data_IF_327201216134
#
_entry.id   IF_327201216134
#
_cell.length_a   1.000
_cell.length_b   1.000
_cell.length_c   1.000
_cell.angle_alpha   90.00
_cell.angle_beta   90.00
_cell.angle_gamma   90.00
#
_symmetry.space_group_name_H-M   'P 1'
#
loop_
_entity.id
_entity.type
_entity.pdbx_description
1 polymer ?
#
# COMPACT_ATOMS: atom_id res chain seq x y z
N UNK A 1 -0.11 -16.08 16.50
CA UNK A 1 -0.75 -16.41 15.93
C UNK A 1 0.03 -16.71 14.22
N UNK A 2 -0.04 -17.87 14.06
CA UNK A 2 -0.04 -18.32 12.98
C UNK A 2 -1.10 -17.44 11.73
N UNK A 3 -0.58 -17.05 10.85
CA UNK A 3 -1.33 -16.14 9.78
C UNK A 3 -0.39 -16.20 8.44
N UNK A 4 -0.76 -16.36 7.15
CA UNK A 4 0.37 -17.01 5.86
C UNK A 4 -0.40 -15.85 5.07
N UNK A 5 -1.02 -14.84 5.21
CA UNK A 5 -1.30 -13.47 4.55
C UNK A 5 -1.57 -12.38 5.61
N UNK A 6 -1.56 -10.99 4.27
CA UNK A 6 -1.41 -9.99 4.92
C UNK A 6 -2.25 -9.21 3.87
N UNK A 7 -3.39 -8.38 4.42
CA UNK A 7 -3.75 -7.05 3.71
C UNK A 7 -2.45 -6.12 3.86
N UNK A 8 -2.00 -5.51 2.50
CA UNK A 8 -1.32 -4.24 2.91
C UNK A 8 -2.09 -2.84 2.56
N UNK A 9 -2.39 -2.01 3.18
CA UNK A 9 -2.76 -0.84 2.88
C UNK A 9 -1.91 0.24 2.42
N UNK A 10 -2.14 1.10 1.50
CA UNK A 10 -1.09 1.90 0.99
C UNK A 10 -2.01 3.29 0.66
N UNK A 11 -1.23 4.38 1.09
CA UNK A 11 -1.82 6.00 0.64
C UNK A 11 -1.15 6.20 -0.46
N UNK A 12 -1.61 6.12 -2.25
CA UNK A 12 -1.11 7.56 -2.85
C UNK A 12 -1.39 7.80 -3.55
N UNK A 13 -1.13 8.83 -4.97
CA UNK A 13 -2.48 9.46 -5.58
C UNK A 13 -2.46 8.19 -6.48
N UNK A 14 -3.72 8.69 -7.54
CA UNK A 14 -4.48 7.59 -8.14
C UNK A 14 -3.78 7.22 -9.56
N UNK A 15 -2.97 8.25 -10.10
CA UNK A 15 -1.89 7.84 -11.21
C UNK A 15 -1.25 7.23 -11.08
N UNK A 16 -0.59 6.40 -9.61
CA UNK A 16 0.58 5.23 -9.71
C UNK A 16 -0.62 3.88 -9.57
N UNK A 17 -1.45 4.42 -9.12
CA UNK A 17 -2.20 2.81 -9.08
C UNK A 17 -2.23 1.98 -10.03
N UNK A 18 -2.11 2.06 -11.01
CA UNK A 18 -1.89 1.19 -11.99
C UNK A 18 -0.61 0.70 -12.45
N UNK A 19 0.26 1.33 -11.96
CA UNK A 19 1.93 1.16 -12.17
C UNK A 19 1.97 0.14 -10.86
N UNK A 20 1.92 0.30 -9.94
CA UNK A 20 2.11 -0.02 -8.12
C UNK A 20 0.99 -1.57 -8.71
N UNK A 21 0.83 -1.67 -9.16
CA UNK A 21 -0.65 -2.45 -9.07
C UNK A 21 0.19 -3.86 -10.13
N UNK A 22 0.71 -3.57 -11.27
CA UNK A 22 1.53 -4.41 -12.19
C UNK A 22 2.95 -4.89 -11.21
N UNK A 23 3.50 -4.06 -11.25
CA UNK A 23 4.96 -4.07 -10.26
C UNK A 23 4.43 -5.36 -9.43
N UNK A 24 3.68 -5.41 -8.56
CA UNK A 24 3.26 -5.86 -7.19
C UNK A 24 3.06 -7.62 -8.13
N UNK A 25 2.08 -7.20 -8.98
CA UNK A 25 1.36 -8.65 -9.82
C UNK A 25 3.13 -9.24 -9.99
N UNK A 26 4.07 -8.71 -10.49
CA UNK A 26 5.23 -9.82 -11.29
C UNK A 26 6.18 -10.03 -9.85
N UNK A 27 6.33 -9.67 -8.57
CA UNK A 27 6.62 -10.64 -7.72
C UNK A 27 5.45 -11.58 -6.92
N UNK A 28 4.23 -11.41 -7.61
CA UNK A 28 3.15 -12.41 -6.94
C UNK A 28 2.39 -12.22 -5.60
N UNK A 29 2.63 -11.15 -5.25
CA UNK A 29 1.60 -9.90 -4.74
C UNK A 29 0.18 -9.29 -5.69
N UNK A 30 -0.96 -9.10 -5.05
CA UNK A 30 -2.13 -8.90 -5.73
C UNK A 30 -2.78 -10.36 -6.32
N UNK A 31 -2.51 -11.58 -5.39
CA UNK A 31 -3.24 -12.85 -6.02
C UNK A 31 -4.51 -13.19 -5.16
N UNK A 32 -5.43 -13.52 -5.31
CA UNK A 32 -6.88 -14.09 -4.83
C UNK A 32 -6.85 -15.52 -5.39
N UNK A 33 -6.88 -16.59 -5.13
CA UNK A 33 -7.68 -17.65 -5.39
C UNK A 33 -6.80 -17.98 -7.10
N UNK A 34 -7.50 -18.20 -7.91
CA UNK A 34 -6.34 -18.01 -9.24
C UNK A 34 -7.01 -16.66 -9.89
N UNK A 35 -7.28 -15.67 -9.26
CA UNK A 35 -7.26 -14.59 -10.38
C UNK A 35 -5.48 -13.68 -9.54
N UNK A 36 -5.58 -12.62 -10.68
CA UNK A 36 -4.13 -11.88 -10.71
C UNK A 36 -4.78 -10.46 -10.55
N UNK A 37 -3.63 -9.30 -10.41
CA UNK A 37 -4.17 -7.88 -10.47
C UNK A 37 -5.08 -7.56 -9.40
N UNK A 38 -5.33 -7.89 -8.01
CA UNK A 38 -6.90 -8.15 -7.23
C UNK A 38 -6.54 -6.88 -6.53
N UNK A 39 -6.93 -5.64 -6.58
CA UNK A 39 -6.69 -4.32 -5.78
C UNK A 39 -8.23 -4.02 -5.53
N UNK A 40 -8.38 -2.96 -4.47
CA UNK A 40 -9.42 -2.25 -4.51
C UNK A 40 -8.81 -0.83 -3.84
N UNK A 41 -9.53 0.24 -4.18
CA UNK A 41 -9.23 1.42 -3.36
C UNK A 41 -10.29 2.58 -3.59
N UNK A 42 -10.00 3.51 -2.16
CA UNK A 42 -11.17 4.02 -2.21
C UNK A 42 -10.22 5.24 -2.39
N UNK A 43 -11.26 6.77 -2.82
CA UNK A 43 -11.04 8.07 -2.59
C UNK A 43 -10.87 8.48 -1.56
N UNK A 44 -10.16 9.11 -0.94
CA UNK A 44 -9.50 9.37 0.64
C UNK A 44 -8.89 11.41 0.38
N UNK A 45 -9.62 11.99 1.71
CA UNK A 45 -8.36 13.33 1.72
C UNK A 45 -7.39 12.90 2.54
N UNK A 46 -6.15 13.29 2.20
CA UNK A 46 -5.26 13.29 2.58
C UNK A 46 -4.44 14.48 3.59
N UNK A 47 -3.80 14.29 4.78
CA UNK A 47 -3.07 15.59 5.27
C UNK A 47 -1.74 15.62 6.14
N UNK A 48 -0.87 16.20 5.82
CA UNK A 48 0.65 16.42 6.58
C UNK A 48 1.19 17.70 6.82
N UNK A 49 2.27 17.64 7.37
CA UNK A 49 2.86 19.06 7.54
C UNK A 49 4.79 18.83 7.44
N UNK A 50 4.87 19.43 6.46
CA UNK A 50 6.38 18.75 6.49
C UNK A 50 7.21 19.53 7.46
N UNK A 51 7.79 18.05 8.52
CA UNK A 51 8.91 18.84 9.34
C UNK A 51 10.12 19.52 8.85
N UNK A 52 11.17 20.03 9.35
CA UNK A 52 12.29 20.26 8.92
C UNK A 52 13.05 19.82 8.07
N UNK A 53 13.46 18.59 8.58
CA UNK A 53 13.95 17.73 7.72
C UNK A 53 13.61 16.75 6.29
N UNK A 54 12.05 17.09 5.80
CA UNK A 54 11.76 16.27 5.30
C UNK A 54 11.57 16.45 4.00
N UNK A 55 12.11 15.98 3.12
CA UNK A 55 11.73 16.10 1.14
C UNK A 55 10.47 15.87 0.67
N UNK A 56 9.34 16.59 1.18
CA UNK A 56 8.12 16.25 0.25
C UNK A 56 8.05 16.19 -0.75
N UNK A 57 7.21 15.42 -0.93
CA UNK A 57 6.57 15.34 -2.61
C UNK A 57 5.93 16.82 -2.93
N UNK A 58 5.34 16.84 -2.00
CA UNK A 58 4.49 18.44 -2.30
C UNK A 58 4.33 18.91 -1.21
N UNK A 59 4.00 20.48 -1.31
CA UNK A 59 3.73 21.14 0.54
C UNK A 59 5.28 22.15 1.13
N UNK A 60 4.81 22.86 1.44
CA UNK A 60 5.96 23.66 1.99
C UNK A 60 5.93 23.15 3.67
N UNK A 61 7.36 23.61 4.01
CA UNK A 61 7.95 22.88 5.59
C UNK A 61 7.43 24.04 6.59
N UNK A 62 6.35 23.45 7.60
CA UNK A 62 5.65 23.97 8.86
C UNK A 62 4.52 23.86 8.23
N UNK A 63 4.17 24.12 7.55
CA UNK A 63 2.40 24.09 6.94
C UNK A 63 2.09 23.05 6.61
N UNK A 64 0.13 23.19 6.90
CA UNK A 64 -0.74 22.10 7.32
C UNK A 64 -0.78 22.04 5.35
N UNK A 65 -0.37 20.70 5.07
CA UNK A 65 -1.34 20.71 3.12
C UNK A 65 -2.45 19.27 3.45
N UNK A 66 -2.66 19.29 2.20
CA UNK A 66 -3.74 18.67 2.06
C UNK A 66 -3.98 17.77 0.71
N UNK A 67 -4.71 16.89 0.03
CA UNK A 67 -4.42 16.42 -1.02
C UNK A 67 -5.34 15.48 -1.53
N UNK A 68 -5.57 14.64 -2.64
CA UNK A 68 -6.67 14.09 -3.37
C UNK A 68 -5.48 12.60 -3.08
N UNK A 69 -6.11 11.46 -2.63
CA UNK A 69 -5.34 10.17 -2.27
C UNK A 69 -6.26 9.13 -2.88
N UNK A 70 -5.63 7.98 -2.42
CA UNK A 70 -6.46 6.89 -2.75
C UNK A 70 -5.93 5.67 -1.85
N UNK A 71 -6.68 5.64 -0.94
CA UNK A 71 -6.21 4.19 -0.20
C UNK A 71 -6.30 2.94 -0.69
N UNK A 72 -5.60 2.22 -1.26
CA UNK A 72 -5.28 0.80 -1.67
C UNK A 72 -5.45 -0.21 -0.66
N UNK A 73 -5.71 -1.20 -0.93
CA UNK A 73 -5.96 -2.25 -0.31
C UNK A 73 -5.69 -3.83 -1.51
N UNK A 74 -4.74 -4.60 -0.85
CA UNK A 74 -4.01 -5.39 -1.57
C UNK A 74 -3.85 -6.92 -0.46
N UNK A 75 -4.01 -8.17 -0.83
CA UNK A 75 -3.56 -9.30 -0.61
C UNK A 75 -2.18 -9.49 -0.57
N UNK A 76 -1.26 -9.94 0.11
CA UNK A 76 -0.07 -10.35 -0.21
C UNK A 76 0.44 -11.33 1.02
N UNK A 77 0.96 -12.77 0.50
CA UNK A 77 1.44 -13.63 1.15
C UNK A 77 2.52 -13.01 2.38
N UNK A 78 2.72 -13.69 3.15
CA UNK A 78 3.68 -13.16 4.55
C UNK A 78 4.88 -12.63 4.11
N UNK A 79 5.08 -14.13 3.49
CA UNK A 79 6.54 -14.18 2.96
C UNK A 79 6.86 -13.41 2.02
N UNK A 80 6.20 -12.46 0.75
CA UNK A 80 6.57 -11.30 -0.13
C UNK A 80 6.11 -10.21 0.15
N UNK A 81 5.85 -10.45 1.70
CA UNK A 81 5.77 -8.90 2.20
C UNK A 81 7.12 -8.08 1.99
N UNK A 82 8.03 -8.24 2.81
CA UNK A 82 9.72 -7.05 2.29
C UNK A 82 9.19 -7.60 0.82
N UNK A 83 9.30 -7.61 -0.04
CA UNK A 83 9.56 -7.72 -1.57
C UNK A 83 8.33 -6.80 -2.29
N UNK A 84 7.44 -6.53 -1.57
CA UNK A 84 5.83 -5.53 -1.93
C UNK A 84 6.32 -4.36 -1.38
N UNK A 85 6.89 -4.38 -0.14
CA UNK A 85 7.76 -3.38 0.60
C UNK A 85 8.42 -2.51 -0.42
N UNK A 86 9.40 -3.29 -0.90
CA UNK A 86 10.86 -2.57 -1.58
C UNK A 86 10.05 -2.10 -2.72
N UNK A 87 9.30 -3.00 -3.58
CA UNK A 87 8.14 -2.25 -4.93
C UNK A 87 7.37 -0.82 -4.22
N UNK A 88 6.62 -1.12 -3.17
CA UNK A 88 5.74 -0.05 -3.01
C UNK A 88 7.33 1.57 -2.75
N UNK A 89 8.07 1.03 -2.04
CA UNK A 89 8.92 2.23 -2.14
C UNK A 89 9.81 2.53 -2.98
N UNK A 90 9.86 1.96 -4.15
CA UNK A 90 10.14 2.46 -5.53
C UNK A 90 9.40 2.75 -6.42
N UNK A 91 8.13 2.96 -6.59
CA UNK A 91 6.91 3.14 -7.37
C UNK A 91 6.62 4.47 -6.27
N UNK A 92 6.29 4.42 -5.11
CA UNK A 92 5.56 5.61 -4.84
C UNK A 92 6.40 7.24 -4.36
N UNK A 93 5.83 7.98 -5.04
CA UNK A 93 6.30 9.03 -5.31
C UNK A 93 6.74 10.02 -4.04
N UNK A 94 6.58 9.50 -2.81
CA UNK A 94 6.91 9.88 -1.40
C UNK A 94 8.33 10.05 -0.74
N UNK A 95 8.60 9.97 -0.23
CA UNK A 95 10.08 9.69 0.33
C UNK A 95 9.65 8.73 1.42
N UNK A 96 8.91 9.10 2.29
CA UNK A 96 7.90 7.92 3.33
C UNK A 96 6.57 7.51 3.50
N UNK A 97 5.75 6.39 2.59
CA UNK A 97 4.94 6.47 1.69
C UNK A 97 4.05 5.71 3.46
N UNK A 98 2.73 6.34 3.97
CA UNK A 98 1.85 5.58 4.83
C UNK A 98 1.30 4.33 4.31
N UNK A 99 1.94 3.10 5.15
CA UNK A 99 1.56 1.69 4.83
C UNK A 99 1.47 1.20 6.08
N UNK A 100 -0.05 0.04 5.70
CA UNK A 100 -0.18 -0.18 7.17
C UNK A 100 -0.33 -1.98 6.58
N UNK A 101 0.40 -2.99 7.71
CA UNK A 101 0.28 -4.50 7.37
C UNK A 101 -0.76 -5.22 8.06
N UNK A 102 -1.67 -5.51 7.76
CA UNK A 102 -2.75 -5.86 8.78
C UNK A 102 -2.62 -7.07 8.54
N UNK A 103 -2.98 -8.80 9.39
CA UNK A 103 -2.90 -9.96 9.30
C UNK A 103 -4.30 -9.86 9.05
N UNK A 104 -4.34 -11.06 7.43
CA UNK A 104 -5.47 -11.77 7.16
C UNK A 104 -5.86 -13.05 8.68
N UNK A 105 -6.85 -13.39 9.08
CA UNK A 105 -7.43 -14.56 9.49
C UNK A 105 -8.20 -15.58 9.06
N UNK A 106 -8.37 -14.90 7.87
CA UNK A 106 -9.36 -16.11 7.02
C UNK A 106 -9.36 -17.38 6.91
N UNK A 107 -8.07 -17.97 6.70
CA UNK A 107 -7.76 -19.09 6.64
C UNK A 107 -7.84 -19.76 8.33
N UNK A 108 -8.08 -18.64 9.34
CA UNK A 108 -8.50 -19.56 10.87
C UNK A 108 -9.75 -20.03 10.16
N UNK A 109 -10.49 -19.59 9.42
CA UNK A 109 -12.24 -20.02 9.93
C UNK A 109 -12.32 -20.73 8.44
N UNK A 110 -11.30 -20.99 7.82
CA UNK A 110 -11.32 -22.02 6.79
C UNK A 110 -11.57 -23.49 6.94
N UNK A 111 -11.34 -23.59 8.08
CA UNK A 111 -11.95 -25.21 8.60
C UNK A 111 -12.46 -25.62 9.51
N UNK A 112 -13.50 -24.97 9.36
CA UNK A 112 -15.06 -24.94 9.65
C UNK A 112 -15.97 -25.86 8.43
#
# INVERSE_FOLDING_TARGET
MQFTEVKIEVFIPEEYIEMLRNELNKIGACKTGEYDHCLSYSSVKGYWRPLENASPFNGEIGQICEGQECKIEIRCKRDLVKDALEVINKIHPYETPMIYIIPILNDYFNQI
#
